data_IF_470351157002
#
_entry.id   IF_470351157002
#
_cell.length_a   1.000
_cell.length_b   1.000
_cell.length_c   1.000
_cell.angle_alpha   90.00
_cell.angle_beta   90.00
_cell.angle_gamma   90.00
#
_symmetry.space_group_name_H-M   'P 1'
#
loop_
_entity.id
_entity.type
_entity.pdbx_description
1 polymer ?
#
# COMPACT_ATOMS: atom_id res chain seq x y z
N UNK A 1 -10.95 6.87 19.71
CA UNK A 1 -10.19 6.11 19.07
C UNK A 1 -9.47 6.14 18.31
N UNK A 2 -7.59 6.23 18.55
CA UNK A 2 -7.05 6.50 17.16
C UNK A 2 -7.03 4.75 17.30
N UNK A 3 -7.20 4.24 15.80
CA UNK A 3 -6.82 2.81 15.48
C UNK A 3 -5.26 3.39 14.62
N UNK A 4 -4.48 2.27 15.17
CA UNK A 4 -3.20 2.47 13.89
C UNK A 4 -3.89 2.03 12.43
N UNK A 5 -3.41 2.20 11.51
CA UNK A 5 -3.21 1.28 10.52
C UNK A 5 -2.84 0.01 10.60
N UNK A 6 -3.53 -1.34 10.62
CA UNK A 6 -2.27 -2.71 10.58
C UNK A 6 -2.00 -2.79 9.31
N UNK A 7 -0.54 -3.23 9.50
CA UNK A 7 -0.22 -3.49 7.88
C UNK A 7 -0.62 -4.23 7.57
N UNK A 8 -1.61 -5.04 7.76
CA UNK A 8 -2.32 -6.38 7.28
C UNK A 8 -3.75 -5.63 6.55
N UNK A 9 -4.12 -4.23 6.76
CA UNK A 9 -5.34 -3.47 5.87
C UNK A 9 -4.76 -2.77 4.86
N UNK A 10 -2.86 -1.99 5.27
CA UNK A 10 -2.49 -1.40 4.59
C UNK A 10 -1.72 -2.75 2.95
N UNK A 11 -1.69 -3.61 3.23
CA UNK A 11 -1.31 -4.66 2.30
C UNK A 11 -2.81 -5.09 1.64
N UNK A 12 -4.25 -5.62 2.40
CA UNK A 12 -5.43 -5.75 1.86
C UNK A 12 -5.72 -4.69 0.90
N UNK A 13 -5.55 -3.16 1.01
CA UNK A 13 -5.73 -2.02 0.68
C UNK A 13 -4.76 -2.20 -1.20
N UNK A 14 -3.45 -2.05 -1.12
CA UNK A 14 -2.91 -2.25 -1.88
C UNK A 14 -3.20 -3.47 -2.82
N UNK A 15 -3.45 -4.63 -2.65
CA UNK A 15 -3.89 -5.40 -3.16
C UNK A 15 -5.77 -5.44 -4.28
N UNK A 16 -6.18 -4.60 -3.02
CA UNK A 16 -7.31 -4.47 -3.85
C UNK A 16 -7.48 -3.50 -4.87
N UNK A 17 -6.49 -2.31 -4.69
CA UNK A 17 -6.82 -1.47 -5.61
C UNK A 17 -5.92 -2.32 -6.91
N UNK A 18 -4.53 -3.27 -6.70
CA UNK A 18 -4.39 -3.43 -8.19
C UNK A 18 -5.66 -3.92 -9.04
N UNK A 19 -6.25 -5.08 -7.82
CA UNK A 19 -7.64 -5.91 -8.34
C UNK A 19 -8.47 -5.09 -9.26
N UNK A 20 -8.72 -3.81 -8.30
CA UNK A 20 -9.87 -2.78 -8.98
C UNK A 20 -10.07 -2.25 -10.36
N UNK A 21 -10.27 -2.14 -11.02
CA UNK A 21 -10.36 -1.17 -12.55
C UNK A 21 -10.02 0.38 -12.38
N UNK A 22 -9.76 0.79 -11.38
CA UNK A 22 -9.06 2.10 -11.29
C UNK A 22 -7.77 1.88 -11.03
N UNK A 23 -7.32 0.49 -11.01
CA UNK A 23 -5.88 0.07 -10.50
C UNK A 23 -5.16 0.98 -9.32
N UNK A 24 -3.90 0.47 -9.21
CA UNK A 24 -2.57 0.61 -8.32
C UNK A 24 -2.49 2.81 -8.49
N UNK A 25 -2.71 3.26 -9.59
CA UNK A 25 -2.40 4.62 -10.34
C UNK A 25 -3.76 5.54 -8.99
N UNK A 26 -4.70 4.98 -9.61
CA UNK A 26 -5.88 5.90 -8.33
C UNK A 26 -5.55 5.53 -6.84
N UNK A 27 -4.86 4.83 -6.12
CA UNK A 27 -4.18 4.49 -4.79
C UNK A 27 -3.07 5.53 -4.53
N UNK A 28 -1.83 6.11 -5.51
CA UNK A 28 -0.64 6.62 -5.34
C UNK A 28 -1.10 8.40 -5.82
N UNK A 29 -1.83 8.35 -6.91
CA UNK A 29 -2.40 9.63 -7.57
C UNK A 29 -3.87 10.31 -7.03
N UNK A 30 -4.73 9.33 -6.97
CA UNK A 30 -5.70 10.13 -6.09
C UNK A 30 -6.24 10.68 -5.16
N UNK A 31 -7.06 11.04 -5.30
CA UNK A 31 -7.25 12.45 -3.77
C UNK A 31 -7.33 11.21 -2.33
N UNK A 32 -6.61 11.32 -1.66
CA UNK A 32 -6.90 10.85 -0.55
C UNK A 32 -7.82 9.99 0.15
N UNK A 33 -9.11 10.88 0.30
CA UNK A 33 -10.25 11.20 0.94
C UNK A 33 -10.74 10.36 -0.33
N UNK A 34 -10.86 10.15 -1.20
CA UNK A 34 -11.59 9.96 -2.70
C UNK A 34 -11.45 8.27 -2.61
N UNK A 35 -10.27 8.09 -2.44
CA UNK A 35 -9.82 6.95 -2.01
C UNK A 35 -10.34 5.76 -0.76
N UNK A 36 -10.37 6.65 0.04
CA UNK A 36 -10.32 6.40 1.48
C UNK A 36 -12.04 5.83 1.55
N UNK A 37 -12.86 7.02 0.79
CA UNK A 37 -14.18 6.24 0.38
C UNK A 37 -14.34 5.35 -0.51
N UNK A 38 -13.74 5.34 -1.37
CA UNK A 38 -13.84 4.17 -2.68
C UNK A 38 -13.53 2.50 -1.96
N UNK A 39 -12.60 2.39 -0.90
CA UNK A 39 -12.14 1.33 -0.81
C UNK A 39 -12.51 1.22 1.16
N UNK A 40 -13.48 1.96 1.28
CA UNK A 40 -14.20 1.83 2.44
C UNK A 40 -13.12 2.02 3.81
N UNK A 41 -11.78 2.68 3.72
CA UNK A 41 -10.81 2.45 4.75
C UNK A 41 -10.65 4.18 5.30
N UNK A 42 -9.85 4.27 6.12
CA UNK A 42 -9.09 5.26 6.57
C UNK A 42 -7.75 6.05 5.82
N UNK A 43 -8.16 7.80 5.66
CA UNK A 43 -7.07 7.79 5.41
C UNK A 43 -5.57 7.68 5.47
N UNK A 44 -5.79 7.41 6.94
CA UNK A 44 -4.17 7.13 7.28
C UNK A 44 -4.32 5.23 6.85
N UNK A 45 -4.67 4.91 6.42
CA UNK A 45 -4.27 3.19 5.65
C UNK A 45 -3.75 3.74 4.10
N UNK A 46 -4.26 4.78 3.66
CA UNK A 46 -3.95 5.33 2.35
C UNK A 46 -2.59 5.60 2.23
N UNK A 47 -2.50 6.97 3.32
CA UNK A 47 -1.12 7.41 3.14
C UNK A 47 -0.29 6.30 3.85
N UNK A 48 -0.09 5.46 4.03
CA UNK A 48 0.41 4.27 4.72
C UNK A 48 0.75 3.21 3.55
N UNK A 49 -0.18 3.07 2.66
CA UNK A 49 -0.06 2.33 1.32
C UNK A 49 0.49 2.79 0.39
N UNK A 50 0.72 4.05 0.56
CA UNK A 50 1.53 5.39 -0.65
C UNK A 50 3.09 5.37 -0.41
N UNK A 51 3.15 5.61 0.57
CA UNK A 51 4.59 5.23 1.50
C UNK A 51 5.10 4.04 1.43
N UNK A 52 4.35 2.67 1.73
CA UNK A 52 4.92 1.52 1.15
C UNK A 52 5.25 1.47 -0.77
N UNK A 53 4.07 1.96 -1.45
CA UNK A 53 4.28 1.79 -2.56
C UNK A 53 5.75 3.15 -3.12
N UNK A 54 5.44 4.44 -2.40
CA UNK A 54 6.64 5.16 -2.79
C UNK A 54 8.17 4.75 -2.31
N UNK A 55 8.44 3.53 -1.64
CA UNK A 55 9.57 2.90 -1.12
C UNK A 55 9.95 2.07 -2.10
N UNK A 56 10.66 2.73 -3.14
CA UNK A 56 10.87 1.51 -3.86
C UNK A 56 11.24 0.04 -3.28
N UNK A 57 10.31 -1.06 -3.98
CA UNK A 57 10.57 -1.97 -3.45
C UNK A 57 12.32 -2.42 -3.30
N UNK A 58 12.64 -1.66 -1.96
CA UNK A 58 14.38 -2.40 -1.88
C UNK A 58 14.15 -4.39 -1.76
N UNK A 59 13.93 -5.02 -2.76
CA UNK A 59 14.22 -6.20 -3.12
C UNK A 59 15.49 -6.20 -2.34
N UNK A 60 15.59 -6.45 -1.40
CA UNK A 60 16.92 -7.49 -0.75
C UNK A 60 16.58 -8.58 -1.36
N UNK A 61 17.21 -8.37 -2.43
CA UNK A 61 17.51 -9.96 -3.18
C UNK A 61 19.03 -9.86 -1.89
N UNK A 62 18.25 -11.12 -1.09
CA UNK A 62 19.54 -11.89 0.07
C UNK A 62 20.08 -12.96 -0.80
N UNK A 63 21.09 -11.87 -1.87
CA UNK A 63 22.06 -12.79 -2.01
C UNK A 63 23.13 -13.66 -1.47
N UNK A 64 22.05 -14.98 -1.10
CA UNK A 64 22.97 -15.53 0.03
C UNK A 64 24.35 -16.02 -0.90
N UNK A 65 25.74 -15.03 -0.82
CA UNK A 65 26.79 -15.32 -1.21
C UNK A 65 27.16 -16.82 -0.73
N UNK A 66 26.81 -18.33 -0.55
CA UNK A 66 27.40 -19.05 -0.14
C UNK A 66 28.76 -19.59 -1.25
N UNK A 67 29.71 -18.97 -1.30
CA UNK A 67 31.10 -19.90 -1.38
C UNK A 67 31.24 -21.27 -0.67
N UNK A 68 31.80 -21.99 -1.76
CA UNK A 68 32.43 -23.21 -1.01
C UNK A 68 33.07 -23.44 -2.47
#
# INVERSE_FOLDING_TARGET
MTQKPTQNEVITLIDRAKSHDLGIDFLTNGALDAVAMTFGVHAFVVDAARDKLAKPTVTVEHKETVTA
#
